data_IF_020657457955
#
_entry.id   IF_020657457955
#
_cell.length_a   1.000
_cell.length_b   1.000
_cell.length_c   1.000
_cell.angle_alpha   90.00
_cell.angle_beta   90.00
_cell.angle_gamma   90.00
#
_symmetry.space_group_name_H-M   'P 1'
#
loop_
_entity.id
_entity.type
_entity.pdbx_description
1 polymer ?
#
# COMPACT_ATOMS: atom_id res chain seq x y z
N UNK A 1 -13.83 1.04 -20.71
CA UNK A 1 -14.96 1.26 -19.27
C UNK A 1 -14.76 2.57 -18.63
N UNK A 2 -15.70 3.29 -17.88
CA UNK A 2 -15.86 4.28 -16.94
C UNK A 2 -15.70 4.15 -15.63
N UNK A 3 -15.45 5.12 -14.93
CA UNK A 3 -15.38 5.38 -13.37
C UNK A 3 -14.49 4.04 -12.87
N UNK A 4 -13.35 4.12 -12.96
CA UNK A 4 -12.65 3.48 -12.58
C UNK A 4 -12.07 3.82 -11.33
N UNK A 5 -11.58 3.64 -10.48
CA UNK A 5 -10.76 4.38 -9.06
C UNK A 5 -9.04 4.23 -8.99
N UNK A 6 -8.38 4.95 -8.75
CA UNK A 6 -7.36 4.87 -8.74
C UNK A 6 -6.65 4.50 -7.64
N UNK A 7 -5.92 3.50 -6.97
CA UNK A 7 -5.80 3.70 -5.45
C UNK A 7 -4.82 2.69 -5.10
N UNK A 8 -3.68 3.59 -4.70
CA UNK A 8 -2.50 3.04 -4.37
C UNK A 8 -2.46 2.18 -3.21
N UNK A 9 -3.35 2.20 -2.03
CA UNK A 9 -3.90 1.83 -1.16
C UNK A 9 -4.01 0.34 -1.51
N UNK A 10 -4.74 0.15 -2.35
CA UNK A 10 -5.34 -1.24 -1.95
C UNK A 10 -4.38 -2.16 -3.05
N UNK A 11 -3.93 -3.47 -2.31
CA UNK A 11 -3.46 -4.91 -2.05
C UNK A 11 -3.99 -5.24 -3.40
N UNK A 12 -4.66 -5.08 -3.72
CA UNK A 12 -5.63 -6.00 -5.10
C UNK A 12 -6.37 -5.18 -6.27
N UNK A 13 -6.31 -5.76 -7.49
CA UNK A 13 -7.46 -4.72 -8.50
C UNK A 13 -8.93 -5.70 -8.37
N UNK A 14 -9.78 -4.99 -8.80
CA UNK A 14 -11.33 -5.54 -8.17
C UNK A 14 -12.14 -5.11 -9.58
N UNK A 15 -12.74 -5.54 -9.78
CA UNK A 15 -14.12 -5.38 -11.01
C UNK A 15 -14.89 -6.06 -10.24
N UNK A 16 -15.96 -4.74 -10.77
CA UNK A 16 -17.29 -5.34 -9.43
C UNK A 16 -17.95 -5.82 -10.71
N UNK A 17 -18.94 -6.47 -10.33
CA UNK A 17 -20.06 -7.72 -11.28
C UNK A 17 -21.02 -6.85 -12.38
N UNK A 18 -21.36 -5.92 -11.41
CA UNK A 18 -22.39 -5.29 -12.73
C UNK A 18 -21.40 -5.20 -13.88
N UNK A 19 -20.24 -5.03 -13.87
CA UNK A 19 -18.73 -4.36 -15.00
C UNK A 19 -18.36 -5.27 -15.28
N UNK A 20 -18.55 -6.39 -14.83
CA UNK A 20 -18.04 -7.53 -15.24
C UNK A 20 -19.44 -8.47 -16.32
N UNK A 21 -20.43 -8.36 -15.71
CA UNK A 21 -21.16 -8.60 -16.70
C UNK A 21 -21.38 -7.62 -17.91
N UNK A 22 -20.77 -6.83 -18.30
CA UNK A 22 -21.16 -5.74 -19.02
C UNK A 22 -20.29 -5.82 -19.96
N UNK A 23 -19.27 -6.54 -19.27
CA UNK A 23 -18.23 -7.28 -20.25
C UNK A 23 -18.40 -8.45 -21.50
N UNK A 24 -19.88 -9.32 -21.19
CA UNK A 24 -20.51 -10.73 -21.44
C UNK A 24 -18.84 -11.47 -21.66
N UNK A 25 -18.74 -11.57 -20.83
CA UNK A 25 -17.54 -13.01 -20.73
C UNK A 25 -18.44 -14.20 -19.71
N UNK A 26 -18.30 -15.13 -20.02
CA UNK A 26 -18.92 -16.10 -19.45
C UNK A 26 -18.18 -16.77 -17.84
N UNK A 27 -19.41 -16.93 -16.88
CA UNK A 27 -18.53 -17.05 -15.64
C UNK A 27 -17.80 -17.90 -15.42
N UNK A 28 -17.77 -18.89 -15.94
CA UNK A 28 -16.72 -20.27 -16.35
C UNK A 28 -15.59 -19.82 -16.83
N UNK A 29 -15.05 -18.59 -17.31
CA UNK A 29 -13.73 -18.22 -16.68
C UNK A 29 -12.82 -17.51 -15.78
N UNK A 30 -14.12 -17.65 -14.84
CA UNK A 30 -13.94 -17.15 -13.48
C UNK A 30 -12.63 -18.20 -12.81
N UNK A 31 -11.63 -17.98 -12.56
CA UNK A 31 -11.15 -19.20 -11.74
C UNK A 31 -11.29 -18.37 -10.02
N UNK A 32 -10.97 -19.80 -9.38
CA UNK A 32 -11.92 -19.70 -8.52
C UNK A 32 -10.85 -19.20 -7.35
N UNK A 33 -11.22 -18.73 -5.80
CA UNK A 33 -10.45 -17.50 -5.26
C UNK A 33 -11.03 -18.28 -3.97
N UNK A 34 -10.11 -18.52 -3.07
CA UNK A 34 -10.58 -18.97 -1.66
C UNK A 34 -10.20 -17.83 -0.91
N UNK A 35 -9.11 -16.93 -1.12
CA UNK A 35 -8.62 -16.03 -0.06
C UNK A 35 -10.12 -15.15 0.07
N UNK A 36 -10.49 -14.50 1.17
CA UNK A 36 -11.32 -13.24 1.20
C UNK A 36 -10.62 -11.85 1.07
N UNK A 37 -11.22 -11.03 1.01
CA UNK A 37 -10.79 -9.36 0.78
C UNK A 37 -11.16 -9.40 1.85
N UNK A 38 -10.58 -8.45 2.80
CA UNK A 38 -10.92 -7.52 4.29
C UNK A 38 -11.48 -5.90 3.74
N UNK A 39 -12.01 -5.60 4.28
CA UNK A 39 -11.34 -3.89 4.27
C UNK A 39 -10.98 -3.79 6.24
N UNK A 40 -10.09 -2.81 5.41
CA UNK A 40 -9.96 -1.58 6.61
C UNK A 40 -10.94 -1.84 7.89
N UNK A 41 -12.28 -1.85 7.78
CA UNK A 41 -13.29 -1.67 8.96
C UNK A 41 -13.29 -2.91 8.98
N UNK A 42 -12.55 -4.10 8.71
CA UNK A 42 -13.03 -6.08 9.31
C UNK A 42 -13.76 -6.21 8.65
N UNK A 43 -14.59 -5.87 7.55
CA UNK A 43 -15.82 -6.34 6.66
C UNK A 43 -14.82 -7.14 5.96
N UNK A 44 -15.47 -8.95 5.59
CA UNK A 44 -14.63 -9.19 4.60
C UNK A 44 -15.96 -10.11 3.85
N UNK A 45 -15.35 -10.10 2.07
CA UNK A 45 -16.17 -9.91 1.03
C UNK A 45 -15.25 -11.42 0.77
N UNK A 46 -15.94 -12.11 0.07
CA UNK A 46 -15.85 -13.27 -0.92
C UNK A 46 -15.88 -13.07 -2.49
N UNK A 47 -14.89 -12.84 -3.28
CA UNK A 47 -14.44 -12.62 -4.80
C UNK A 47 -15.34 -14.08 -5.20
N UNK A 48 -15.94 -13.88 -6.29
CA UNK A 48 -17.08 -14.76 -7.02
C UNK A 48 -15.52 -15.43 -7.81
N UNK A 49 -14.56 -14.93 -8.08
CA UNK A 49 -13.69 -15.75 -8.69
C UNK A 49 -12.43 -14.57 -9.19
N UNK A 50 -11.48 -14.82 -10.08
CA UNK A 50 -10.43 -13.70 -10.75
C UNK A 50 -9.92 -14.05 -11.88
N UNK A 51 -10.28 -12.43 -12.63
CA UNK A 51 -9.69 -13.14 -14.33
C UNK A 51 -8.61 -12.15 -14.45
N UNK A 52 -8.64 -12.51 -15.80
CA UNK A 52 -7.10 -11.79 -16.42
C UNK A 52 -7.76 -11.09 -17.56
N UNK A 53 -7.56 -9.48 -17.59
CA UNK A 53 -8.14 -8.75 -18.89
C UNK A 53 -6.51 -7.66 -18.90
N UNK A 54 -7.03 -7.90 -20.18
CA UNK A 54 -6.03 -6.56 -21.42
C UNK A 54 -6.53 -5.54 -21.12
N UNK A 55 -5.74 -4.59 -20.47
CA UNK A 55 -5.74 -3.14 -19.99
C UNK A 55 -4.78 -2.66 -20.80
N UNK A 56 -5.53 -1.36 -21.57
CA UNK A 56 -5.10 -0.14 -22.75
C UNK A 56 -5.32 0.86 -21.47
N UNK A 57 -4.55 1.56 -21.48
CA UNK A 57 -4.51 2.70 -20.80
C UNK A 57 -3.56 4.11 -21.83
N UNK A 58 -3.99 5.27 -21.46
CA UNK A 58 -3.61 6.23 -22.23
C UNK A 58 -4.04 6.67 -23.69
N UNK A 59 -3.50 7.32 -24.55
CA UNK A 59 -3.83 7.34 -25.65
C UNK A 59 -2.75 7.26 -26.97
N UNK A 60 -3.70 7.03 -28.14
CA UNK A 60 -2.70 6.51 -29.41
C UNK A 60 -1.77 8.12 -29.29
N UNK A 61 -0.09 8.09 -29.62
CA UNK A 61 0.72 7.02 -29.91
C UNK A 61 1.40 6.48 -28.38
N UNK A 62 1.09 7.11 -27.28
CA UNK A 62 0.98 7.38 -25.83
C UNK A 62 0.73 6.15 -25.05
N UNK A 63 0.31 4.90 -25.78
CA UNK A 63 -0.36 3.90 -24.64
C UNK A 63 0.33 3.12 -23.93
N UNK A 64 0.05 2.12 -23.10
CA UNK A 64 0.22 1.52 -22.54
C UNK A 64 -0.49 0.34 -22.32
N UNK A 65 -0.15 -0.91 -22.87
CA UNK A 65 -1.21 -2.23 -22.56
C UNK A 65 -0.97 -3.23 -21.71
N UNK A 66 -0.94 -3.38 -20.84
CA UNK A 66 -1.01 -4.52 -19.68
C UNK A 66 -2.33 -5.81 -19.88
N UNK A 67 -1.54 -6.97 -19.13
CA UNK A 67 -2.32 -7.98 -18.26
C UNK A 67 -2.80 -7.68 -16.87
N UNK A 68 -3.88 -7.70 -16.67
CA UNK A 68 -4.08 -7.09 -15.18
C UNK A 68 -5.37 -8.18 -14.68
N UNK A 69 -5.02 -9.12 -13.61
CA UNK A 69 -5.61 -10.25 -12.95
C UNK A 69 -6.74 -9.07 -11.96
N UNK A 70 -7.74 -9.16 -12.23
CA UNK A 70 -9.05 -8.72 -11.30
C UNK A 70 -9.59 -9.40 -10.85
N UNK A 71 -10.13 -9.72 -9.24
CA UNK A 71 -10.76 -10.08 -8.60
C UNK A 71 -12.47 -9.70 -8.69
N UNK A 72 -13.12 -10.54 -9.10
CA UNK A 72 -14.60 -10.31 -9.28
C UNK A 72 -15.58 -10.31 -8.04
N UNK A 73 -15.87 -9.15 -7.80
CA UNK A 73 -16.56 -9.08 -6.12
C UNK A 73 -17.94 -8.55 -6.29
N UNK A 74 -19.36 -9.36 -5.81
CA UNK A 74 -20.57 -9.01 -5.81
C UNK A 74 -20.75 -8.27 -4.93
N UNK A 75 -20.71 -6.92 -4.77
CA UNK A 75 -20.66 -5.88 -4.14
C UNK A 75 -21.73 -4.50 -4.97
N UNK A 76 -22.11 -4.22 -4.29
CA UNK A 76 -23.10 -2.45 -5.00
C UNK A 76 -21.72 -1.25 -4.52
N UNK A 77 -21.24 -1.02 -6.13
CA UNK A 77 -20.40 0.29 -5.92
C UNK A 77 -20.91 1.18 -7.01
N UNK A 78 -20.21 2.84 -6.98
CA UNK A 78 -20.52 3.46 -8.13
C UNK A 78 -19.42 3.84 -8.98
N UNK A 79 -18.26 2.61 -8.55
CA UNK A 79 -16.98 2.27 -9.44
C UNK A 79 -17.34 1.07 -10.53
N UNK A 80 -16.99 1.03 -11.35
CA UNK A 80 -17.01 -0.64 -12.23
C UNK A 80 -15.63 -1.16 -12.01
N UNK A 81 -14.48 -0.62 -11.74
CA UNK A 81 -13.09 -1.39 -11.32
C UNK A 81 -12.25 0.23 -10.26
N UNK A 82 -11.73 -1.12 -9.62
CA UNK A 82 -10.52 -0.16 -9.16
C UNK A 82 -9.07 -0.75 -9.77
N UNK A 83 -8.52 0.06 -9.57
CA UNK A 83 -6.97 -0.48 -10.15
C UNK A 83 -5.93 -0.11 -8.63
N UNK A 84 -5.52 -0.80 -7.80
CA UNK A 84 -4.95 -1.45 -7.30
C UNK A 84 -2.88 -1.06 -7.52
N UNK A 85 -2.15 -1.81 -6.02
CA UNK A 85 -0.78 -1.56 -6.84
C UNK A 85 -0.63 -2.28 -7.53
N UNK A 86 -0.86 -3.67 -8.03
CA UNK A 86 -0.79 -4.49 -8.99
C UNK A 86 -0.48 -3.87 -10.08
N UNK A 87 -1.78 -3.76 -10.44
CA UNK A 87 -2.16 -3.02 -11.36
C UNK A 87 -1.07 -1.80 -12.27
N UNK A 88 -1.47 -0.66 -10.95
CA UNK A 88 -0.28 0.12 -11.28
C UNK A 88 1.27 -0.17 -11.07
N UNK A 89 1.72 -1.00 -10.61
CA UNK A 89 3.16 -1.62 -10.51
C UNK A 89 3.17 -1.99 -12.19
N UNK A 90 2.23 -2.60 -12.37
CA UNK A 90 2.74 -3.55 -13.93
C UNK A 90 2.47 -2.22 -15.23
N UNK A 91 1.95 -0.89 -14.69
CA UNK A 91 2.07 -0.24 -15.24
C UNK A 91 3.21 0.94 -15.36
N UNK A 92 4.02 0.79 -14.45
CA UNK A 92 5.05 1.48 -13.85
C UNK A 92 4.73 2.79 -13.71
N UNK A 93 3.19 2.80 -13.19
CA UNK A 93 2.71 3.91 -13.16
C UNK A 93 3.02 5.19 -11.86
N UNK A 94 2.96 6.37 -12.16
CA UNK A 94 2.92 7.47 -10.66
C UNK A 94 1.73 8.26 -11.08
N UNK A 95 1.27 7.93 -9.70
CA UNK A 95 -0.41 9.16 -9.03
C UNK A 95 -0.02 9.92 -8.51
N UNK A 96 -0.63 11.32 -9.29
CA UNK A 96 -0.77 12.64 -8.62
C UNK A 96 -2.23 12.77 -7.86
N UNK A 97 -2.79 12.60 -6.53
CA UNK A 97 -3.83 12.97 -6.45
C UNK A 97 -4.51 14.42 -6.58
N UNK A 98 -3.41 14.74 -6.10
CA UNK A 98 -3.70 16.58 -5.99
C UNK A 98 -3.94 16.80 -7.76
N UNK A 99 -3.27 16.28 -9.03
CA UNK A 99 -3.26 16.98 -10.30
C UNK A 99 -4.47 15.82 -10.69
N UNK A 100 -5.09 15.09 -10.39
CA UNK A 100 -5.69 13.67 -10.69
C UNK A 100 -5.41 13.10 -11.82
N UNK A 101 -3.89 13.23 -11.65
CA UNK A 101 -3.49 12.32 -13.07
C UNK A 101 -2.55 10.98 -12.84
N UNK A 102 -2.19 10.18 -13.97
CA UNK A 102 -1.95 9.05 -13.85
C UNK A 102 -0.48 9.53 -14.78
N UNK A 103 0.80 8.96 -14.34
CA UNK A 103 1.28 8.94 -15.88
C UNK A 103 2.45 7.69 -15.64
N UNK A 104 2.62 6.65 -16.86
CA UNK A 104 3.22 5.62 -16.98
C UNK A 104 4.16 6.14 -17.86
N UNK A 105 5.36 4.90 -18.27
CA UNK A 105 6.26 4.95 -19.75
C UNK A 105 5.73 4.05 -20.75
N UNK A 106 5.69 4.81 -21.93
CA UNK A 106 5.20 4.21 -23.23
C UNK A 106 6.59 4.23 -24.12
N UNK A 107 6.57 3.04 -25.14
CA UNK A 107 7.55 3.33 -26.37
C UNK A 107 7.47 4.60 -27.14
N UNK A 108 6.69 5.29 -26.88
CA UNK A 108 6.90 6.71 -27.27
C UNK A 108 6.78 8.43 -26.38
N UNK A 109 7.41 8.27 -25.49
CA UNK A 109 7.28 8.76 -24.40
C UNK A 109 6.34 8.61 -22.77
N UNK A 110 5.98 9.53 -22.30
CA UNK A 110 5.08 9.34 -21.00
C UNK A 110 3.86 9.66 -21.37
N UNK A 111 3.05 8.22 -21.30
CA UNK A 111 1.07 8.18 -21.29
C UNK A 111 0.97 9.04 -20.40
N UNK A 112 -0.48 9.32 -20.21
CA UNK A 112 -1.08 9.78 -19.47
C UNK A 112 -2.39 9.96 -19.33
N UNK A 113 -2.75 9.24 -18.11
CA UNK A 113 -4.54 9.31 -17.75
C UNK A 113 -5.43 10.63 -16.68
N UNK A 114 -6.43 11.43 -17.06
CA UNK A 114 -6.74 12.40 -16.00
C UNK A 114 -7.71 11.89 -15.49
N UNK A 115 -7.95 12.01 -14.61
CA UNK A 115 -9.42 12.07 -13.51
C UNK A 115 -10.36 13.50 -13.84
N UNK A 116 -11.48 12.97 -13.72
CA UNK A 116 -12.59 13.91 -14.17
C UNK A 116 -13.01 13.93 -12.30
N UNK A 117 -12.77 15.37 -11.89
CA UNK A 117 -13.07 15.77 -10.50
C UNK A 117 -14.94 15.69 -10.22
N UNK A 118 -15.34 16.17 -11.61
CA UNK A 118 -17.30 15.79 -11.01
C UNK A 118 -17.45 15.20 -11.05
N UNK A 119 -17.32 13.98 -12.13
CA UNK A 119 -17.26 12.41 -11.67
C UNK A 119 -16.76 11.68 -11.00
N UNK A 120 -15.79 11.94 -9.63
CA UNK A 120 -15.52 11.45 -8.84
C UNK A 120 -16.04 12.20 -7.79
N UNK A 121 -16.39 13.41 -7.38
CA UNK A 121 -17.08 14.14 -6.50
C UNK A 121 -18.63 13.31 -6.50
N UNK A 122 -19.04 12.87 -7.60
CA UNK A 122 -20.49 12.03 -8.12
C UNK A 122 -20.68 11.02 -7.42
N UNK A 123 -19.56 9.84 -7.69
CA UNK A 123 -19.42 8.27 -7.16
C UNK A 123 -18.77 9.03 -5.67
N UNK A 124 -18.33 9.61 -5.33
CA UNK A 124 -18.04 9.79 -4.35
C UNK A 124 -19.32 10.09 -3.11
N UNK A 125 -20.43 11.07 -3.47
CA UNK A 125 -21.80 11.38 -2.93
C UNK A 125 -22.45 10.00 -3.12
N UNK A 126 -23.02 9.44 -4.28
CA UNK A 126 -23.39 8.42 -4.49
C UNK A 126 -22.75 7.06 -3.45
N UNK A 127 -21.77 6.53 -2.92
CA UNK A 127 -20.92 5.86 -2.35
C UNK A 127 -21.60 6.19 -1.22
N UNK A 128 -21.75 7.62 -0.36
CA UNK A 128 -22.35 8.46 1.50
C UNK A 128 -23.28 7.94 1.23
N UNK A 129 -24.65 8.21 0.24
CA UNK A 129 -26.00 8.32 0.25
C UNK A 129 -26.53 6.80 0.39
N UNK A 130 -25.82 6.12 -0.38
CA UNK A 130 -26.00 4.25 0.21
C UNK A 130 -25.79 3.90 1.45
N UNK A 131 -24.76 4.68 2.55
CA UNK A 131 -24.78 4.05 3.03
C UNK A 131 -25.86 3.98 4.26
N UNK A 132 -26.75 4.95 3.66
CA UNK A 132 -28.40 4.87 5.07
C UNK A 132 -29.59 3.76 4.29
N UNK A 133 -29.05 3.22 3.21
CA UNK A 133 -30.19 2.57 2.45
C UNK A 133 -29.80 1.10 2.80
N UNK A 134 -29.08 0.27 2.85
CA UNK A 134 -28.03 -0.92 2.42
C UNK A 134 -26.66 -0.80 2.46
N UNK A 135 -26.36 -1.88 3.33
CA UNK A 135 -24.13 -1.72 3.31
C UNK A 135 -23.47 -1.85 2.16
N UNK A 136 -23.04 -0.52 1.63
CA UNK A 136 -22.29 -0.13 1.00
C UNK A 136 -21.00 -0.09 1.13
N UNK A 137 -20.50 -1.21 1.36
CA UNK A 137 -19.12 -1.11 1.47
C UNK A 137 -18.03 -0.09 1.04
N UNK A 138 -17.28 0.46 1.78
CA UNK A 138 -16.31 1.12 0.81
C UNK A 138 -15.45 0.44 1.08
N UNK A 139 -15.37 -0.13 -0.35
CA UNK A 139 -14.23 -1.05 -0.89
C UNK A 139 -12.28 -0.23 -1.21
N UNK A 140 -12.47 0.35 -1.13
CA UNK A 140 -11.97 1.54 -0.90
C UNK A 140 -10.43 1.07 0.18
N UNK A 141 -9.54 0.50 0.04
CA UNK A 141 -8.27 0.37 0.80
C UNK A 141 -8.84 -1.34 1.28
N UNK A 142 -9.08 -2.39 0.46
CA UNK A 142 -9.24 -3.97 0.52
C UNK A 142 -7.88 -4.37 0.88
N UNK A 143 -7.29 -5.40 1.85
CA UNK A 143 -6.01 -6.55 2.25
C UNK A 143 -6.61 -7.84 1.18
N UNK A 144 -5.72 -8.08 0.69
CA UNK A 144 -6.01 -9.56 0.59
C UNK A 144 -5.46 -10.36 1.84
N UNK A 145 -6.39 -11.25 3.30
CA UNK A 145 -5.47 -11.91 3.86
C UNK A 145 -5.70 -13.12 4.22
N UNK A 146 -4.50 -13.53 3.50
CA UNK A 146 -4.06 -14.99 3.26
C UNK A 146 -2.58 -15.14 2.59
N UNK A 147 -1.96 -16.08 2.68
CA UNK A 147 -0.34 -16.32 2.75
C UNK A 147 0.16 -15.77 1.32
N UNK A 148 -0.38 -14.76 0.97
CA UNK A 148 0.20 -13.93 -0.59
C UNK A 148 1.61 -12.56 -0.20
N UNK A 149 1.73 -12.74 1.11
CA UNK A 149 2.68 -12.22 1.03
C UNK A 149 3.88 -12.30 0.11
N UNK A 150 4.80 -11.99 -0.67
CA UNK A 150 5.20 -12.89 -1.49
C UNK A 150 6.67 -13.40 -0.71
N UNK A 151 7.12 -14.51 -0.73
CA UNK A 151 7.48 -15.03 0.62
C UNK A 151 9.20 -14.05 0.36
N UNK A 152 9.42 -13.12 1.57
CA UNK A 152 10.14 -12.44 1.39
C UNK A 152 11.73 -13.28 0.83
N UNK A 153 12.20 -12.62 -0.11
CA UNK A 153 13.04 -13.41 -0.92
C UNK A 153 14.06 -14.19 0.11
N UNK A 154 14.42 -15.47 0.42
CA UNK A 154 15.19 -16.12 0.87
C UNK A 154 16.50 -16.01 0.77
N UNK A 155 17.37 -15.76 1.12
CA UNK A 155 18.73 -16.31 1.05
C UNK A 155 18.72 -17.53 0.14
N UNK A 156 19.65 -17.84 -1.04
CA UNK A 156 19.85 -19.24 -1.78
C UNK A 156 20.53 -19.98 -1.07
N UNK A 157 21.27 -19.28 -0.51
CA UNK A 157 22.46 -20.18 0.37
C UNK A 157 22.16 -19.58 2.28
N UNK A 158 22.97 -20.66 2.84
CA UNK A 158 23.21 -20.32 3.78
C UNK A 158 23.85 -19.03 4.38
N UNK A 159 23.65 -18.03 5.36
CA UNK A 159 24.22 -16.90 6.01
C UNK A 159 25.32 -17.16 7.16
N UNK A 160 26.22 -16.57 6.93
CA UNK A 160 27.38 -16.47 7.79
C UNK A 160 26.99 -15.17 8.95
N UNK A 161 26.83 -15.50 10.42
CA UNK A 161 26.55 -13.99 10.84
C UNK A 161 27.99 -13.86 11.28
N UNK A 162 27.97 -12.17 11.06
CA UNK A 162 29.61 -11.38 11.19
C UNK A 162 29.52 -10.41 12.13
N UNK A 163 29.58 -10.41 13.20
CA UNK A 163 29.62 -9.39 13.99
C UNK A 163 30.79 -7.84 13.89
N UNK A 164 29.93 -6.73 13.19
CA UNK A 164 30.54 -5.16 13.44
C UNK A 164 31.50 -5.23 14.26
N UNK A 165 31.72 -5.52 15.10
CA UNK A 165 32.43 -4.96 16.42
C UNK A 165 32.99 -5.87 17.01
N UNK A 166 34.31 -6.55 17.66
CA UNK A 166 34.32 -7.20 18.00
C UNK A 166 34.33 -6.97 19.51
N UNK A 167 33.13 -8.19 20.04
CA UNK A 167 32.50 -8.44 21.26
C UNK A 167 31.04 -7.64 21.40
N UNK A 168 30.25 -6.88 20.42
CA UNK A 168 28.73 -6.38 20.21
C UNK A 168 28.72 -7.56 19.45
N UNK A 169 27.57 -8.36 19.89
CA UNK A 169 26.27 -9.42 19.94
C UNK A 169 25.50 -8.70 18.93
N UNK A 170 24.80 -7.61 18.88
CA UNK A 170 23.57 -6.89 18.79
C UNK A 170 24.19 -6.49 17.29
N UNK A 171 25.00 -5.68 16.75
CA UNK A 171 25.59 -5.35 15.58
C UNK A 171 25.96 -6.62 15.21
N UNK A 172 25.46 -7.94 14.44
CA UNK A 172 25.56 -8.60 13.45
C UNK A 172 25.21 -8.78 12.22
N UNK A 173 26.02 -8.32 10.87
CA UNK A 173 25.65 -8.80 9.62
C UNK A 173 25.69 -9.77 8.76
N UNK A 174 24.79 -10.59 8.10
CA UNK A 174 24.53 -11.80 7.47
C UNK A 174 25.49 -11.37 5.94
N UNK A 175 26.06 -12.33 5.83
CA UNK A 175 27.37 -12.99 4.78
C UNK A 175 26.95 -14.19 4.16
N UNK A 176 26.91 -14.48 2.64
CA UNK A 176 26.80 -15.92 2.34
C UNK A 176 27.85 -16.24 2.16
N UNK A 177 27.40 -17.57 2.86
CA UNK A 177 28.63 -18.40 3.07
C UNK A 177 29.20 -18.73 2.17
N UNK A 178 28.47 -18.93 0.53
CA UNK A 178 29.34 -19.64 -0.16
C UNK A 178 30.60 -18.24 -1.16
N UNK A 179 30.44 -17.14 -0.49
CA UNK A 179 31.65 -16.37 -1.05
C UNK A 179 33.61 -17.07 -0.69
N UNK A 180 33.98 -16.71 -1.57
CA UNK A 180 35.10 -16.92 -1.81
C UNK A 180 36.12 -16.14 -0.15
N UNK A 181 37.14 -16.74 -0.19
CA UNK A 181 37.60 -16.58 1.44
C UNK A 181 38.48 -14.67 1.58
N UNK A 182 38.73 -14.53 -0.05
CA UNK A 182 39.55 -13.82 -0.05
C UNK A 182 38.40 -12.52 -0.43
N UNK A 183 37.00 -12.56 -1.27
CA UNK A 183 35.93 -11.67 -1.17
C UNK A 183 35.50 -11.46 -0.04
N UNK A 184 35.18 -12.88 0.69
CA UNK A 184 34.16 -12.23 2.39
C UNK A 184 35.32 -12.19 3.00
N UNK A 185 36.56 -11.67 3.05
CA UNK A 185 37.68 -10.98 4.14
C UNK A 185 37.41 -9.58 3.17
N UNK A 186 37.29 -9.15 2.12
CA UNK A 186 37.42 -7.78 1.67
C UNK A 186 35.54 -7.54 1.48
N UNK A 187 34.93 -7.54 2.03
CA UNK A 187 33.37 -7.40 2.03
C UNK A 187 32.89 -7.27 3.93
N UNK A 188 33.94 -8.23 4.43
CA UNK A 188 33.62 -8.23 6.38
C UNK A 188 34.49 -6.69 6.40
N UNK A 189 35.67 -6.29 5.80
CA UNK A 189 36.54 -5.19 6.17
C UNK A 189 35.86 -4.13 5.82
N UNK A 190 35.32 -4.15 4.27
CA UNK A 190 34.16 -2.80 3.74
C UNK A 190 33.22 -2.59 4.62
N UNK A 191 32.62 -3.73 5.62
CA UNK A 191 31.35 -3.71 5.92
C UNK A 191 31.86 -2.56 6.90
N UNK A 192 32.48 -2.96 8.12
CA UNK A 192 33.66 -2.94 9.21
C UNK A 192 33.45 -1.18 9.46
N UNK A 193 34.49 -1.06 7.75
CA UNK A 193 34.72 0.34 7.78
C UNK A 193 33.37 1.42 7.27
N UNK A 194 32.45 0.86 6.83
CA UNK A 194 31.40 1.62 6.86
C UNK A 194 29.73 1.60 7.80
N UNK A 195 30.29 1.05 8.60
CA UNK A 195 29.23 0.80 9.73
C UNK A 195 28.08 2.12 10.56
N UNK A 196 28.61 3.00 9.91
CA UNK A 196 28.09 4.56 10.77
C UNK A 196 26.76 4.48 9.27
N UNK A 197 26.97 3.45 8.58
CA UNK A 197 25.54 3.75 7.00
C UNK A 197 24.66 2.90 7.63
N UNK A 198 24.73 1.74 8.53
CA UNK A 198 23.86 0.81 8.78
C UNK A 198 23.10 1.37 10.06
N UNK A 199 22.04 1.18 10.14
CA UNK A 199 21.14 1.69 11.75
C UNK A 199 20.52 0.44 12.25
N UNK A 200 20.93 0.30 13.61
CA UNK A 200 21.18 -1.03 14.48
C UNK A 200 19.94 -1.24 14.98
N UNK A 201 19.31 0.28 15.43
CA UNK A 201 18.15 0.29 16.69
C UNK A 201 17.62 1.90 16.03
N UNK A 202 16.02 1.58 16.46
CA UNK A 202 15.07 2.39 15.90
C UNK A 202 15.55 4.34 16.58
N UNK A 203 16.47 3.79 17.32
CA UNK A 203 16.98 4.87 18.67
C UNK A 203 17.95 6.39 17.59
N UNK A 204 18.42 5.42 17.12
CA UNK A 204 19.82 5.29 15.69
C UNK A 204 19.29 6.39 14.44
N UNK A 205 17.68 5.87 14.48
CA UNK A 205 17.46 7.11 12.88
C UNK A 205 17.44 8.28 13.54
N UNK A 206 18.26 8.87 12.27
CA UNK A 206 18.58 10.70 12.17
C UNK A 206 16.39 11.37 11.74
N UNK A 207 16.14 11.77 12.55
CA UNK A 207 14.79 12.25 11.83
C UNK A 207 15.45 13.47 10.70
N UNK A 208 14.71 13.48 9.94
CA UNK A 208 14.60 15.06 9.25
C UNK A 208 14.63 16.16 9.80
N UNK A 209 16.24 17.17 9.45
CA UNK A 209 15.89 18.22 10.26
C UNK A 209 14.75 19.20 10.16
N UNK A 210 14.10 19.37 10.96
CA UNK A 210 13.01 20.84 10.68
C UNK A 210 13.64 21.78 9.57
N UNK A 211 14.97 22.19 9.45
CA UNK A 211 15.00 23.08 8.59
C UNK A 211 15.31 22.89 7.21
N UNK A 212 15.66 21.30 6.74
CA UNK A 212 15.17 21.15 5.21
C UNK A 212 13.59 20.93 5.12
N UNK A 213 13.24 19.81 5.76
CA UNK A 213 11.57 19.55 5.71
C UNK A 213 10.86 19.79 7.04
N UNK A 214 9.64 20.25 6.55
CA UNK A 214 8.23 20.61 7.56
C UNK A 214 6.98 20.08 7.11
N UNK A 215 6.73 19.24 7.38
CA UNK A 215 5.04 18.79 7.05
C UNK A 215 4.15 19.47 8.11
N UNK A 216 3.23 20.39 7.17
CA UNK A 216 2.42 21.28 7.82
C UNK A 216 0.84 20.61 7.35
N UNK A 217 0.06 20.51 8.41
CA UNK A 217 -1.41 20.38 8.19
C UNK A 217 -1.83 21.28 7.85
N UNK A 218 -2.48 21.44 6.93
CA UNK A 218 -3.59 22.56 6.41
C UNK A 218 -4.42 23.14 7.07
N UNK A 219 -4.53 23.22 8.22
CA UNK A 219 -5.92 23.16 9.35
C UNK A 219 -6.41 25.03 8.94
N UNK A 220 -7.87 24.91 9.17
CA UNK A 220 -8.34 26.36 8.86
C UNK A 220 -8.79 27.01 10.36
N UNK A 221 -7.67 27.81 10.44
CA UNK A 221 -8.01 28.23 12.01
C UNK A 221 -9.30 28.53 12.88
N UNK A 222 -10.39 28.84 11.54
CA UNK A 222 -11.59 29.10 11.82
C UNK A 222 -12.26 28.69 12.39
N UNK A 223 -11.91 27.16 11.90
CA UNK A 223 -12.72 25.62 12.27
C UNK A 223 -12.84 25.36 13.48
N UNK A 224 -13.55 25.32 14.28
CA UNK A 224 -13.38 24.34 15.25
C UNK A 224 -12.91 23.27 15.66
N UNK A 225 -12.28 22.69 16.40
CA UNK A 225 -11.29 21.62 16.38
C UNK A 225 -12.99 20.63 16.63
N UNK A 226 -12.83 19.54 16.18
CA UNK A 226 -13.18 18.14 16.25
C UNK A 226 -12.87 17.00 16.94
N UNK A 227 -13.44 16.63 17.99
CA UNK A 227 -12.79 15.88 19.01
C UNK A 227 -13.59 14.53 18.59
N UNK A 228 -12.79 13.19 17.84
CA UNK A 228 -13.28 11.84 18.11
C UNK A 228 -13.72 11.68 19.38
N UNK A 229 -15.08 10.13 19.29
CA UNK A 229 -14.68 9.69 20.50
C UNK A 229 -13.66 8.42 20.32
N UNK A 230 -12.82 8.03 21.56
CA UNK A 230 -12.36 7.37 21.94
C UNK A 230 -12.98 5.78 21.73
N UNK A 231 -11.94 4.89 20.82
CA UNK A 231 -12.36 3.98 20.03
C UNK A 231 -12.14 3.18 21.28
N UNK A 232 -13.18 1.87 21.72
CA UNK A 232 -13.19 1.07 22.77
C UNK A 232 -12.20 -0.43 21.54
N UNK A 233 -11.21 -0.85 21.39
CA UNK A 233 -10.82 -1.87 21.17
C UNK A 233 -10.44 -3.08 22.40
N UNK A 234 -10.09 -4.46 21.96
CA UNK A 234 -10.65 -5.34 22.35
C UNK A 234 -8.93 -5.22 23.42
N UNK A 235 -9.41 -5.92 24.97
CA UNK A 235 -7.79 -6.27 25.47
C UNK A 235 -6.67 -5.95 24.90
N UNK A 236 -6.37 -6.99 24.33
CA UNK A 236 -5.19 -7.52 23.30
C UNK A 236 -4.33 -6.63 22.25
N UNK A 237 -5.54 -5.73 21.72
CA UNK A 237 -5.63 -4.59 20.96
C UNK A 237 -4.96 -3.29 21.61
N UNK A 238 -5.71 -3.14 22.35
CA UNK A 238 -5.00 -1.96 23.79
C UNK A 238 -3.92 -2.05 23.87
N UNK A 239 -2.92 -3.15 24.29
CA UNK A 239 -1.95 -4.01 25.23
C UNK A 239 -0.80 -3.52 23.90
N UNK A 240 -1.31 -4.13 22.38
CA UNK A 240 -0.09 -3.54 21.71
C UNK A 240 -0.21 -2.58 20.78
N UNK A 241 -1.35 -1.59 21.02
CA UNK A 241 -1.50 -0.10 20.69
C UNK A 241 -0.27 0.99 22.01
N UNK A 242 -0.42 0.07 23.17
CA UNK A 242 0.31 0.96 24.43
C UNK A 242 1.86 0.67 24.18
N UNK A 243 2.06 -0.55 23.85
CA UNK A 243 3.59 -1.09 23.45
C UNK A 243 4.19 -0.50 22.70
N UNK A 244 3.24 -0.27 21.04
CA UNK A 244 3.61 0.77 20.09
C UNK A 244 3.81 2.19 20.26
N UNK A 245 2.82 3.22 20.66
CA UNK A 245 3.21 3.78 21.39
C UNK A 245 4.54 4.22 22.13
N UNK A 246 4.84 3.38 23.42
CA UNK A 246 5.40 3.71 24.22
C UNK A 246 7.09 3.60 23.49
N UNK A 247 7.10 2.76 22.44
CA UNK A 247 8.63 2.75 21.45
C UNK A 247 8.58 3.65 20.88
N UNK A 248 7.23 4.51 20.32
CA UNK A 248 7.35 5.50 19.81
C UNK A 248 7.86 6.71 20.64
N UNK A 249 7.62 7.16 21.61
CA UNK A 249 7.41 7.74 22.63
C UNK A 249 8.97 7.87 23.28
N UNK A 250 9.68 6.47 23.03
CA UNK A 250 11.37 6.36 23.90
C UNK A 250 12.10 6.88 22.34
N UNK A 251 11.76 6.15 21.83
CA UNK A 251 12.54 6.72 20.53
C UNK A 251 12.41 8.16 20.01
N UNK A 252 11.70 8.81 20.49
CA UNK A 252 11.46 10.28 20.09
C UNK A 252 10.75 10.86 18.83
N UNK A 253 9.84 9.77 18.68
CA UNK A 253 9.51 9.78 17.06
C UNK A 253 8.24 10.79 17.50
N UNK A 254 7.18 10.34 18.44
CA UNK A 254 6.47 11.09 19.21
C UNK A 254 6.25 11.97 20.51
N UNK A 255 5.59 12.97 20.74
CA UNK A 255 5.54 13.34 22.08
C UNK A 255 4.19 13.48 22.58
N UNK A 256 3.83 13.39 24.19
CA UNK A 256 2.57 14.01 24.05
C UNK A 256 2.16 15.29 24.65
N UNK A 257 1.33 15.82 24.23
CA UNK A 257 0.42 16.78 23.92
C UNK A 257 -0.88 17.00 24.68
N UNK A 258 -0.68 18.40 25.68
CA UNK A 258 -1.67 18.77 26.01
C UNK A 258 -2.81 19.78 25.48
N UNK A 259 -3.72 19.63 24.82
CA UNK A 259 -4.33 20.30 24.29
C UNK A 259 -4.77 21.57 25.89
N UNK A 260 -4.46 22.49 25.82
CA UNK A 260 -5.16 23.49 26.66
C UNK A 260 -6.09 24.02 26.53
N UNK A 261 -7.56 23.85 26.70
CA UNK A 261 -8.98 24.03 26.24
C UNK A 261 -9.07 25.65 26.09
#
# INVERSE_FOLDING_TARGET
MKRILIDSGSSTDILYKHAFDQLRIPADQLKPVKTPLVGFTGETIHPLGSINLSMVAGTAPCQSQVEMTFLVVDTPSPYNAIVGRPGLNLLEAIVSTRHLVVKFPTRFGVGEVRGDQQAARQCYKTAISEKGKGKVLPIANMELIGDLEPERPQPVEDVLQVSVEEGDNEKVLQVGSQLVEAEKGELITFLRDNKDVFTWSAEEVPGISPYVMVHKLSVDPARPLTRQKKRNFAPERQQAIAEEVSKLLQAGFIREVHYSY
#
